data_IF_293019680735
#
_entry.id   IF_293019680735
#
_cell.length_a   1.000
_cell.length_b   1.000
_cell.length_c   1.000
_cell.angle_alpha   90.00
_cell.angle_beta   90.00
_cell.angle_gamma   90.00
#
_symmetry.space_group_name_H-M   'P 1'
#
loop_
_entity.id
_entity.type
_entity.pdbx_description
1 polymer ?
#
# COMPACT_ATOMS: atom_id res chain seq x y z
N UNK A 1 2.10 20.00 -21.03
CA UNK A 1 0.71 19.45 -21.04
C UNK A 1 0.91 17.75 -21.25
N UNK A 2 2.49 17.53 -21.63
CA UNK A 2 2.65 15.95 -21.33
C UNK A 2 3.10 15.57 -20.00
N UNK A 3 3.80 16.38 -19.26
CA UNK A 3 3.98 16.19 -18.02
C UNK A 3 3.14 16.51 -17.35
N UNK A 4 2.01 16.77 -17.30
CA UNK A 4 0.87 16.86 -16.33
C UNK A 4 -0.14 15.87 -16.99
N UNK A 5 -0.55 15.55 -17.97
CA UNK A 5 -1.06 14.09 -18.41
C UNK A 5 -0.44 12.94 -17.65
N UNK A 6 1.14 13.05 -17.55
CA UNK A 6 1.96 11.96 -16.90
C UNK A 6 1.50 12.37 -15.40
N UNK A 7 2.14 13.12 -14.74
CA UNK A 7 1.93 13.12 -13.51
C UNK A 7 0.15 13.19 -12.89
N UNK A 8 -0.83 12.94 -13.38
CA UNK A 8 -1.91 12.93 -12.83
C UNK A 8 -2.47 11.50 -13.19
N UNK A 9 -1.62 10.99 -14.13
CA UNK A 9 -1.73 9.49 -14.28
C UNK A 9 -0.91 8.70 -13.32
N UNK A 10 0.45 9.07 -12.80
CA UNK A 10 1.30 8.64 -11.87
C UNK A 10 0.57 9.35 -10.77
N UNK A 11 -0.05 10.00 -10.12
CA UNK A 11 -0.74 9.96 -8.75
C UNK A 11 -2.24 9.39 -9.22
N UNK A 12 -2.35 8.86 -9.99
CA UNK A 12 -3.86 8.04 -10.13
C UNK A 12 -5.13 9.07 -9.59
N UNK A 13 -4.86 10.05 -10.51
CA UNK A 13 -5.87 11.02 -10.97
C UNK A 13 -6.72 10.97 -11.80
N UNK A 14 -8.36 11.25 -11.71
CA UNK A 14 -8.98 10.98 -12.51
C UNK A 14 -8.95 11.96 -14.38
N UNK A 15 -8.59 11.20 -15.37
CA UNK A 15 -8.26 11.85 -16.34
C UNK A 15 -9.57 12.50 -17.07
N UNK A 16 -9.63 13.35 -17.88
CA UNK A 16 -10.84 13.92 -18.54
C UNK A 16 -10.33 13.31 -19.86
N UNK A 17 -11.72 13.46 -20.89
CA UNK A 17 -11.54 12.85 -22.16
C UNK A 17 -9.92 13.19 -23.04
N UNK A 18 -9.71 14.47 -22.87
CA UNK A 18 -8.59 15.12 -23.87
C UNK A 18 -7.33 14.44 -23.46
N UNK A 19 -7.75 14.45 -21.56
CA UNK A 19 -6.04 13.56 -20.66
C UNK A 19 -6.02 12.41 -21.46
N UNK A 20 -7.00 11.43 -21.81
CA UNK A 20 -6.87 10.04 -21.96
C UNK A 20 -6.93 9.71 -23.41
N UNK A 21 -6.96 10.69 -24.22
CA UNK A 21 -6.44 10.54 -25.55
C UNK A 21 -5.26 11.67 -25.77
N UNK A 22 -4.97 11.87 -25.14
CA UNK A 22 -3.06 12.29 -25.22
C UNK A 22 -2.21 11.59 -24.86
N UNK A 23 -2.84 11.03 -23.50
CA UNK A 23 -2.04 9.59 -23.13
C UNK A 23 -2.31 8.91 -24.03
N UNK A 24 -2.72 8.17 -24.59
CA UNK A 24 -2.90 7.01 -25.82
C UNK A 24 -2.22 7.60 -26.97
N UNK A 25 -2.12 8.41 -27.39
CA UNK A 25 -1.61 9.62 -28.70
C UNK A 25 -0.47 9.53 -28.59
N UNK A 26 -0.09 10.21 -27.78
CA UNK A 26 1.41 11.14 -27.79
C UNK A 26 2.14 10.39 -26.92
N UNK A 27 1.58 10.14 -25.68
CA UNK A 27 2.68 9.69 -24.22
C UNK A 27 2.82 8.11 -24.61
N UNK A 28 2.10 7.60 -25.05
CA UNK A 28 2.28 5.56 -24.45
C UNK A 28 3.00 5.51 -25.78
N UNK A 29 2.84 5.65 -26.99
CA UNK A 29 4.00 5.42 -28.01
C UNK A 29 5.33 5.53 -27.51
N UNK A 30 5.50 6.90 -27.67
CA UNK A 30 7.10 7.37 -26.25
C UNK A 30 7.12 6.49 -25.69
N UNK A 31 6.41 6.20 -24.30
CA UNK A 31 7.26 5.26 -23.40
C UNK A 31 7.22 3.07 -23.97
N UNK A 32 6.44 3.50 -25.02
CA UNK A 32 6.42 1.94 -25.67
C UNK A 32 8.32 1.65 -26.05
N UNK A 33 8.64 2.88 -27.41
CA UNK A 33 9.90 2.92 -27.40
C UNK A 33 11.39 3.26 -26.11
N UNK A 34 10.80 3.83 -24.86
CA UNK A 34 11.66 3.90 -24.06
C UNK A 34 11.68 2.46 -23.13
N UNK A 35 11.12 1.82 -23.20
CA UNK A 35 10.92 0.23 -22.82
C UNK A 35 12.27 -0.68 -23.18
N UNK A 36 12.51 -0.13 -24.32
CA UNK A 36 13.70 -0.83 -23.96
C UNK A 36 15.12 -0.28 -23.45
N UNK A 37 14.75 0.89 -22.88
CA UNK A 37 15.68 1.65 -22.08
C UNK A 37 15.98 1.70 -20.69
N UNK A 38 14.94 1.83 -20.04
CA UNK A 38 14.68 1.48 -18.97
C UNK A 38 12.80 1.16 -18.28
N UNK A 39 13.39 0.85 -16.71
CA UNK A 39 12.39 0.75 -15.32
C UNK A 39 11.08 0.11 -15.69
N UNK A 40 10.54 -1.38 -16.04
CA UNK A 40 9.64 -1.47 -16.56
C UNK A 40 8.10 -1.48 -15.60
N UNK A 41 7.71 -0.73 -14.42
CA UNK A 41 7.15 -0.39 -13.47
C UNK A 41 6.62 0.50 -13.50
N UNK A 42 6.90 1.62 -13.69
CA UNK A 42 6.82 3.13 -14.36
C UNK A 42 5.78 2.77 -15.40
N UNK A 43 6.54 2.23 -16.35
CA UNK A 43 5.31 1.93 -17.49
C UNK A 43 4.31 1.27 -17.29
N UNK A 44 4.12 -0.09 -16.50
CA UNK A 44 3.26 -0.66 -15.77
C UNK A 44 1.98 0.55 -14.99
N UNK A 45 2.09 1.33 -14.29
CA UNK A 45 1.03 2.24 -14.14
C UNK A 45 0.18 2.97 -15.06
N UNK A 46 1.20 3.38 -16.45
CA UNK A 46 0.79 3.86 -17.29
C UNK A 46 -0.07 3.82 -18.90
N UNK A 47 0.54 1.80 -18.65
CA UNK A 47 -0.22 1.05 -19.24
C UNK A 47 -1.56 1.16 -19.30
N UNK A 48 -2.51 1.23 -20.15
CA UNK A 48 -4.02 0.87 -20.42
C UNK A 48 -4.56 -0.39 -20.02
N UNK A 49 -4.79 -0.45 -19.18
CA UNK A 49 -5.84 -2.06 -18.38
C UNK A 49 -7.42 -2.05 -18.79
N UNK A 50 -8.16 -2.32 -19.57
CA UNK A 50 -9.18 -2.35 -20.06
C UNK A 50 -10.09 -2.81 -18.59
N UNK A 51 -9.63 -4.10 -18.24
CA UNK A 51 -10.66 -5.03 -17.16
C UNK A 51 -10.15 -3.61 -16.24
N UNK A 52 -9.27 -2.94 -15.67
CA UNK A 52 -9.49 -1.94 -14.58
C UNK A 52 -10.62 -1.19 -14.31
N UNK A 53 -11.54 -0.87 -15.21
CA UNK A 53 -12.64 -0.01 -15.27
C UNK A 53 -13.72 -0.72 -14.89
N UNK A 54 -13.90 -2.56 -15.15
CA UNK A 54 -14.63 -3.18 -14.95
C UNK A 54 -14.93 -3.23 -13.49
N UNK A 55 -13.93 -3.75 -12.80
CA UNK A 55 -13.53 -4.19 -11.60
C UNK A 55 -13.71 -2.87 -11.05
N UNK A 56 -13.25 -2.31 -10.74
CA UNK A 56 -13.55 -0.91 -10.22
C UNK A 56 -14.94 -0.29 -10.22
N UNK A 57 -15.98 -0.51 -11.15
CA UNK A 57 -17.45 -0.51 -11.12
C UNK A 57 -18.04 -2.12 -10.64
N UNK A 58 -17.73 -2.59 -10.45
CA UNK A 58 -18.18 -3.70 -9.56
C UNK A 58 -17.89 -3.50 -8.36
N UNK A 59 -16.70 -3.16 -8.40
CA UNK A 59 -16.27 -2.64 -6.46
C UNK A 59 -17.54 -2.09 -5.71
N UNK A 60 -17.25 -0.95 -6.58
CA UNK A 60 -18.17 0.58 -6.46
C UNK A 60 -19.72 0.08 -6.34
N UNK A 61 -20.64 -0.71 -7.58
CA UNK A 61 -22.25 -1.13 -7.00
C UNK A 61 -21.96 -1.93 -5.98
N UNK A 62 -20.95 -3.29 -5.64
CA UNK A 62 -21.51 -3.82 -4.52
C UNK A 62 -21.51 -3.05 -3.27
N UNK A 63 -20.41 -2.07 -3.15
CA UNK A 63 -19.93 -1.36 -2.10
C UNK A 63 -21.24 -0.37 -1.48
N UNK A 64 -21.68 0.46 -2.69
CA UNK A 64 -23.16 1.42 -2.61
C UNK A 64 -24.39 0.23 -2.40
N UNK A 65 -24.60 -0.60 -2.75
CA UNK A 65 -25.41 -1.82 -2.59
C UNK A 65 -25.84 -2.21 -1.18
N UNK A 66 -24.70 -1.67 -0.46
CA UNK A 66 -24.35 -2.67 0.96
C UNK A 66 -24.29 -1.57 2.36
N UNK A 67 -23.35 -0.82 1.78
CA UNK A 67 -23.39 0.64 2.51
C UNK A 67 -23.91 1.59 2.08
N UNK A 68 -24.69 2.32 2.52
CA UNK A 68 -25.24 3.57 2.13
C UNK A 68 -24.86 4.52 2.27
N UNK A 69 -24.03 5.38 3.32
CA UNK A 69 -23.13 6.09 3.73
C UNK A 69 -21.73 6.59 3.42
N UNK A 70 -21.38 5.91 2.40
CA UNK A 70 -20.00 5.77 2.25
C UNK A 70 -19.39 7.36 1.44
N UNK A 71 -18.31 7.34 2.24
CA UNK A 71 -17.51 9.32 1.47
C UNK A 71 -16.92 8.70 0.68
N UNK A 72 -15.82 7.78 1.04
CA UNK A 72 -15.02 7.55 -0.53
C UNK A 72 -14.77 6.03 -0.20
N UNK A 73 -14.01 5.58 -1.37
CA UNK A 73 -13.63 4.40 -1.97
C UNK A 73 -12.61 3.84 -2.48
N UNK A 74 -11.68 3.73 -1.88
CA UNK A 74 -10.10 3.98 -1.82
C UNK A 74 -9.13 2.49 -2.46
N UNK A 75 -8.32 2.13 -3.00
CA UNK A 75 -7.73 1.21 -3.64
C UNK A 75 -6.63 1.95 -3.47
N UNK A 76 -5.52 0.31 -3.13
CA UNK A 76 -4.53 0.70 -2.95
C UNK A 76 -3.59 -0.87 -3.02
N UNK A 77 -2.01 -0.90 -2.68
CA UNK A 77 -1.40 -2.03 -3.01
C UNK A 77 -0.98 -2.48 -3.94
N UNK A 78 -0.89 -3.36 -4.33
CA UNK A 78 -0.46 -4.24 -5.88
C UNK A 78 -1.21 -3.77 -6.65
N UNK A 79 -2.49 -3.47 -6.86
CA UNK A 79 -3.73 -3.35 -7.80
C UNK A 79 -3.27 -1.79 -8.31
N UNK A 80 -2.90 -0.92 -7.84
CA UNK A 80 -2.81 0.24 -8.09
C UNK A 80 -1.31 0.37 -8.57
N UNK A 81 -0.43 -0.49 -8.13
CA UNK A 81 1.10 -0.28 -8.64
C UNK A 81 1.06 -1.00 -9.66
N UNK A 82 0.43 -2.13 -10.26
CA UNK A 82 0.66 -2.71 -11.55
C UNK A 82 -0.60 -2.56 -11.94
N UNK A 83 -1.39 -1.60 -11.85
CA UNK A 83 -2.65 -0.89 -12.75
C UNK A 83 -3.29 -2.30 -12.64
N UNK A 84 -3.99 -3.57 -12.32
CA UNK A 84 -4.78 -4.36 -12.21
C UNK A 84 -3.79 -5.44 -13.37
N UNK A 85 -2.63 -5.26 -14.01
CA UNK A 85 -1.97 -6.37 -15.15
C UNK A 85 -1.65 -7.64 -13.95
N UNK A 86 -1.14 -8.07 -12.62
CA UNK A 86 -0.95 -8.81 -11.63
C UNK A 86 -1.24 -8.13 -10.35
N UNK A 87 -2.32 -8.87 -9.88
CA UNK A 87 -2.56 -8.78 -8.33
C UNK A 87 -3.21 -10.67 -7.99
N UNK A 88 -3.32 -10.88 -6.88
CA UNK A 88 -3.86 -11.95 -5.80
C UNK A 88 -5.33 -11.36 -5.46
N UNK A 89 -5.05 -10.11 -4.57
CA UNK A 89 -6.63 -9.88 -3.67
C UNK A 89 -6.39 -8.34 -4.58
N UNK A 90 -7.24 -7.61 -3.60
CA UNK A 90 -7.81 -6.43 -4.25
C UNK A 90 -7.53 -5.48 -2.73
N UNK A 91 -6.58 -5.05 -2.25
CA UNK A 91 -6.94 -4.03 -1.15
C UNK A 91 -7.62 -2.99 -1.22
N UNK A 92 -8.25 -2.70 0.02
CA UNK A 92 -9.46 -1.59 -0.05
C UNK A 92 -9.76 -1.31 1.31
N UNK A 93 -9.90 0.53 1.08
CA UNK A 93 -10.61 0.75 2.30
C UNK A 93 -11.78 1.95 1.94
N UNK A 94 -12.72 1.47 2.58
CA UNK A 94 -13.67 1.96 2.45
C UNK A 94 -14.05 3.33 3.36
N UNK A 95 -14.61 4.12 3.53
CA UNK A 95 -14.56 5.62 3.98
C UNK A 95 -15.83 5.99 4.76
N UNK A 96 -16.60 5.74 5.44
CA UNK A 96 -18.17 5.82 5.45
C UNK A 96 -18.49 7.52 6.16
N UNK A 97 -18.96 8.07 6.01
CA UNK A 97 -19.38 9.08 6.52
C UNK A 97 -19.49 9.40 8.20
N UNK A 98 -20.28 8.21 8.67
CA UNK A 98 -20.24 8.41 10.03
C UNK A 98 -20.31 6.71 10.01
N UNK A 99 -20.08 6.51 11.45
CA UNK A 99 -19.58 4.65 11.90
C UNK A 99 -20.97 4.11 11.50
N UNK A 100 -20.82 3.05 11.28
CA UNK A 100 -21.92 2.08 10.33
C UNK A 100 -22.02 0.80 11.73
N UNK A 101 -21.06 0.69 12.36
CA UNK A 101 -20.80 0.08 13.33
C UNK A 101 -20.93 0.28 14.62
N UNK A 102 -21.55 -0.68 15.52
CA UNK A 102 -21.72 -0.38 17.10
C UNK A 102 -20.22 -0.51 17.75
N UNK A 103 -19.42 -1.61 17.20
CA UNK A 103 -18.65 -2.77 17.72
C UNK A 103 -17.66 -3.51 17.11
N UNK A 104 -16.87 -3.73 17.57
CA UNK A 104 -15.68 -4.61 15.97
C UNK A 104 -16.20 -5.96 15.69
N UNK A 105 -17.21 -6.17 16.34
CA UNK A 105 -17.69 -7.46 16.06
C UNK A 105 -18.45 -7.22 14.61
N UNK A 106 -19.93 -6.64 14.50
CA UNK A 106 -20.64 -5.98 13.46
C UNK A 106 -19.65 -5.39 12.46
N UNK A 107 -18.76 -4.79 12.52
CA UNK A 107 -17.68 -4.34 11.45
C UNK A 107 -17.38 -5.49 11.07
N UNK A 108 -16.87 -6.81 11.24
CA UNK A 108 -16.37 -7.42 11.28
C UNK A 108 -17.34 -8.29 10.33
N UNK A 109 -18.63 -8.87 10.37
CA UNK A 109 -20.08 -9.11 10.23
C UNK A 109 -19.93 -8.26 8.36
N UNK A 110 -19.89 -7.27 8.86
CA UNK A 110 -20.11 -6.25 7.68
C UNK A 110 -19.25 -6.52 6.65
N UNK A 111 -17.92 -6.79 6.95
CA UNK A 111 -16.57 -6.95 6.04
C UNK A 111 -16.77 -8.27 5.37
N UNK A 112 -16.91 -9.06 6.85
CA UNK A 112 -16.74 -10.76 5.60
C UNK A 112 -17.89 -10.85 4.84
N UNK A 113 -18.96 -10.25 5.19
CA UNK A 113 -20.22 -10.63 4.08
C UNK A 113 -19.76 -10.09 2.54
N UNK A 114 -18.86 -8.69 3.08
CA UNK A 114 -19.01 -8.12 1.60
C UNK A 114 -18.11 -8.95 0.86
N UNK A 115 -16.61 -9.56 1.98
CA UNK A 115 -15.99 -10.62 1.08
C UNK A 115 -16.17 -11.52 0.63
N UNK A 116 -17.14 -12.00 1.22
CA UNK A 116 -17.82 -13.42 0.34
C UNK A 116 -18.95 -12.76 -0.44
N UNK A 117 -19.65 -11.72 -0.59
CA UNK A 117 -20.52 -11.46 -1.92
C UNK A 117 -19.35 -10.91 -3.65
N UNK A 118 -18.36 -10.66 -2.60
CA UNK A 118 -17.24 -10.73 -3.56
C UNK A 118 -16.70 -11.71 -4.35
N UNK A 119 -16.52 -12.48 -3.73
CA UNK A 119 -15.84 -14.14 -4.21
C UNK A 119 -17.13 -14.69 -5.32
N UNK A 120 -17.97 -13.97 -4.85
CA UNK A 120 -19.06 -14.42 -5.77
C UNK A 120 -19.00 -14.17 -7.23
N UNK A 121 -19.02 -12.90 -8.00
CA UNK A 121 -18.15 -12.28 -8.40
C UNK A 121 -17.28 -11.88 -8.47
N UNK A 122 -15.86 -13.37 -8.49
CA UNK A 122 -14.65 -13.67 -8.88
C UNK A 122 -13.42 -12.77 -8.21
N UNK A 123 -13.96 -12.12 -7.50
CA UNK A 123 -13.21 -10.52 -7.23
C UNK A 123 -12.63 -11.11 -5.39
N UNK A 124 -11.59 -11.45 -5.19
CA UNK A 124 -10.90 -11.56 -3.69
C UNK A 124 -10.74 -9.93 -3.00
N UNK A 125 -11.33 -9.44 -2.36
CA UNK A 125 -10.91 -8.44 -1.59
C UNK A 125 -10.57 -8.21 -0.24
N UNK A 126 -9.41 -7.47 0.07
CA UNK A 126 -9.09 -7.43 1.37
C UNK A 126 -9.50 -5.97 1.71
N UNK A 127 -10.59 -6.18 3.05
CA UNK A 127 -11.55 -5.08 2.87
C UNK A 127 -11.59 -4.02 4.49
N UNK A 128 -10.89 -3.30 4.46
CA UNK A 128 -10.66 -2.41 5.58
C UNK A 128 -11.78 -1.03 5.45
N UNK A 129 -12.66 -1.08 7.18
CA UNK A 129 -13.94 -0.20 6.91
C UNK A 129 -13.44 0.95 8.25
N UNK A 130 -13.20 2.25 7.79
CA UNK A 130 -13.29 3.60 8.45
C UNK A 130 -14.20 4.24 8.61
N UNK A 131 -14.60 5.16 9.58
CA UNK A 131 -15.23 6.21 9.39
C UNK A 131 -14.67 7.82 9.26
N UNK A 132 -14.65 8.98 9.19
CA UNK A 132 -14.42 9.94 8.42
C UNK A 132 -13.15 10.63 9.72
N UNK A 133 -14.06 10.22 10.85
CA UNK A 133 -13.25 10.51 12.13
C UNK A 133 -12.02 9.74 12.66
N UNK A 134 -12.28 8.32 12.70
CA UNK A 134 -11.55 7.61 12.79
C UNK A 134 -10.28 7.63 11.97
N UNK A 135 -10.30 7.70 10.55
CA UNK A 135 -9.19 7.61 9.31
C UNK A 135 -8.69 8.81 9.80
N UNK A 136 -8.96 9.90 10.07
CA UNK A 136 -8.21 10.83 10.76
C UNK A 136 -7.41 11.03 11.74
N UNK A 137 -7.29 10.40 12.75
CA UNK A 137 -6.86 9.81 13.94
C UNK A 137 -6.18 8.78 13.61
N UNK A 138 -6.22 7.91 13.24
CA UNK A 138 -5.27 7.08 12.71
C UNK A 138 -4.40 7.10 11.49
N UNK A 139 -5.09 7.60 10.34
CA UNK A 139 -3.74 8.09 9.65
C UNK A 139 -2.86 8.70 9.43
N UNK A 140 -2.96 9.74 10.98
CA UNK A 140 -1.62 10.43 11.40
C UNK A 140 -0.86 9.59 12.38
N UNK A 141 -1.55 8.51 13.02
CA UNK A 141 -0.68 7.67 13.90
C UNK A 141 -0.14 6.42 13.12
N UNK A 142 -0.29 5.91 12.00
CA UNK A 142 -0.26 4.70 11.77
C UNK A 142 0.93 4.67 10.20
N UNK A 143 2.29 4.08 10.77
CA UNK A 143 3.12 4.50 9.36
C UNK A 143 2.87 3.62 8.42
N UNK A 144 1.70 2.18 8.52
CA UNK A 144 1.22 1.22 7.43
C UNK A 144 0.45 1.90 6.82
N UNK A 145 -0.40 2.44 7.42
CA UNK A 145 -1.33 3.37 6.51
C UNK A 145 -1.04 4.39 5.53
N UNK A 146 -0.15 5.42 6.24
CA UNK A 146 0.41 6.03 5.76
C UNK A 146 0.91 5.53 4.12
N UNK A 147 2.02 4.59 4.37
CA UNK A 147 2.53 4.07 3.42
C UNK A 147 1.82 3.23 2.41
N UNK A 148 0.70 2.55 2.93
CA UNK A 148 -0.59 1.98 2.03
C UNK A 148 -0.90 3.07 1.43
N UNK A 149 -1.46 3.97 2.21
CA UNK A 149 -2.25 5.56 0.89
C UNK A 149 -1.08 6.24 0.34
N UNK A 150 0.07 5.96 0.28
CA UNK A 150 1.03 7.06 -1.00
C UNK A 150 0.79 6.81 -2.18
N UNK A 151 0.20 5.19 -2.37
CA UNK A 151 0.57 4.70 -3.93
C UNK A 151 -1.85 4.21 -3.76
N UNK A 152 -2.65 5.34 -3.23
CA UNK A 152 -3.78 5.08 -3.32
C UNK A 152 -4.34 5.69 -4.83
N UNK A 153 -5.69 4.71 -5.00
CA UNK A 153 -6.72 5.30 -6.15
C UNK A 153 -7.51 5.44 -5.52
N UNK A 154 -8.44 6.77 -5.34
CA UNK A 154 -9.95 7.17 -5.37
C UNK A 154 -10.56 6.38 -6.38
N UNK A 155 -11.64 5.89 -6.06
CA UNK A 155 -12.32 4.71 -7.07
C UNK A 155 -13.78 5.71 -6.85
N UNK A 156 -14.28 6.13 -5.73
CA UNK A 156 -15.62 6.84 -5.66
C UNK A 156 -15.18 7.60 -4.37
N UNK A 157 -16.04 8.64 -4.83
CA UNK A 157 -16.06 9.63 -3.92
C UNK A 157 -15.09 10.67 -4.05
N UNK A 158 -14.72 11.46 -2.61
CA UNK A 158 -13.61 12.28 -2.51
C UNK A 158 -13.27 12.13 -1.21
N UNK A 159 -11.65 12.42 -0.82
CA UNK A 159 -11.12 12.17 0.67
C UNK A 159 -10.00 13.18 0.46
N UNK A 160 -10.16 13.90 1.60
CA UNK A 160 -8.92 14.81 1.89
C UNK A 160 -7.52 14.19 2.34
N UNK A 161 -6.42 13.61 2.02
CA UNK A 161 -5.83 12.76 2.59
C UNK A 161 -4.72 14.20 3.12
N UNK A 162 -4.46 13.95 4.49
CA UNK A 162 -3.42 15.25 4.93
C UNK A 162 -2.18 14.93 4.56
N UNK A 163 -1.81 16.25 4.14
CA UNK A 163 -0.36 16.12 3.15
C UNK A 163 0.50 16.70 4.09
N UNK A 164 0.69 16.97 5.34
CA UNK A 164 1.42 17.40 6.64
C UNK A 164 1.52 16.25 7.60
N UNK A 165 2.15 14.85 8.10
CA UNK A 165 2.06 13.90 8.74
C UNK A 165 2.90 14.27 9.89
N UNK A 166 2.31 14.14 11.19
CA UNK A 166 3.35 14.39 12.48
C UNK A 166 3.34 13.09 12.91
N UNK A 167 4.46 12.24 13.08
CA UNK A 167 4.55 11.15 13.82
C UNK A 167 5.18 11.00 14.93
N UNK A 168 4.68 10.45 16.41
CA UNK A 168 5.53 10.64 17.19
C UNK A 168 6.55 9.69 17.64
N UNK A 169 7.61 10.07 18.03
CA UNK A 169 8.68 8.94 18.01
C UNK A 169 8.26 7.65 18.43
N UNK A 170 7.09 7.86 19.64
CA UNK A 170 6.55 6.63 20.82
C UNK A 170 5.91 5.69 19.39
N UNK A 171 5.17 5.98 18.27
CA UNK A 171 4.63 5.78 17.05
C UNK A 171 5.50 4.58 16.81
N UNK A 172 7.10 5.39 16.24
CA UNK A 172 7.99 4.48 15.43
C UNK A 172 8.59 3.10 16.42
N UNK A 173 8.92 3.64 17.75
CA UNK A 173 9.17 2.32 18.57
C UNK A 173 7.89 1.10 18.44
N UNK A 174 6.51 1.78 18.64
CA UNK A 174 5.68 0.58 18.49
C UNK A 174 5.35 -0.17 17.33
N UNK A 175 5.90 0.38 16.57
CA UNK A 175 5.39 0.10 15.00
C UNK A 175 7.24 -0.95 14.74
N UNK A 176 8.22 -0.78 15.16
CA UNK A 176 9.26 -1.53 15.34
C UNK A 176 9.41 -2.73 16.26
N UNK A 177 8.68 -2.51 17.80
CA UNK A 177 8.10 -4.03 18.36
C UNK A 177 7.41 -4.85 17.70
N UNK A 178 6.76 -4.52 16.86
CA UNK A 178 5.72 -5.40 15.65
C UNK A 178 6.69 -6.09 14.58
N UNK A 179 8.05 -5.48 14.68
CA UNK A 179 9.30 -6.22 13.51
C UNK A 179 9.95 -7.63 14.36
N UNK A 180 9.48 -7.60 15.40
CA UNK A 180 9.76 -8.97 16.43
C UNK A 180 9.39 -10.09 16.21
N UNK A 181 10.23 -11.37 15.94
CA UNK A 181 9.98 -12.55 15.78
C UNK A 181 9.50 -13.05 17.19
N UNK A 182 8.06 -12.92 17.16
CA UNK A 182 7.72 -13.92 18.23
C UNK A 182 7.69 -15.73 18.15
N UNK A 183 7.53 -15.68 16.85
CA UNK A 183 7.60 -17.55 16.65
C UNK A 183 8.62 -18.09 16.57
N UNK A 184 9.21 -19.61 17.46
CA UNK A 184 9.86 -20.40 17.60
C UNK A 184 10.24 -20.85 16.21
N UNK A 185 9.60 -21.08 15.20
CA UNK A 185 9.86 -21.55 13.94
C UNK A 185 9.25 -20.42 12.99
N UNK A 186 9.47 -19.17 12.30
CA UNK A 186 8.93 -18.19 11.74
C UNK A 186 8.88 -18.45 10.37
N UNK A 187 7.69 -18.63 9.79
CA UNK A 187 7.79 -18.55 8.18
C UNK A 187 8.50 -17.75 7.32
N UNK A 188 8.61 -17.73 6.32
CA UNK A 188 9.58 -17.35 5.41
C UNK A 188 8.28 -15.77 5.17
N UNK A 189 7.12 -15.79 5.02
CA UNK A 189 6.56 -14.56 5.19
C UNK A 189 6.60 -13.38 6.42
N UNK A 190 6.37 -14.03 7.55
CA UNK A 190 6.61 -13.56 8.71
C UNK A 190 7.90 -12.46 8.84
N UNK A 191 8.89 -13.27 8.74
CA UNK A 191 10.52 -12.96 8.39
C UNK A 191 10.48 -11.68 7.09
N UNK A 192 9.76 -11.90 6.11
CA UNK A 192 9.55 -10.99 5.13
C UNK A 192 8.93 -9.39 5.56
N UNK A 193 7.56 -9.83 6.26
CA UNK A 193 7.24 -8.88 6.81
C UNK A 193 8.06 -8.14 8.03
N UNK A 194 8.09 -8.51 8.76
CA UNK A 194 9.32 -7.83 10.02
C UNK A 194 10.10 -7.14 9.56
N UNK A 195 10.79 -7.96 8.57
CA UNK A 195 11.85 -6.96 7.80
C UNK A 195 11.35 -5.51 7.16
N UNK A 196 10.43 -5.79 6.34
CA UNK A 196 9.41 -4.80 5.57
C UNK A 196 9.14 -3.72 6.59
N UNK A 197 8.77 -3.97 7.81
CA UNK A 197 7.76 -3.16 8.94
C UNK A 197 9.12 -2.31 9.57
N UNK A 198 10.43 -2.91 9.73
CA UNK A 198 11.65 -2.06 10.08
C UNK A 198 11.96 -0.75 8.76
N UNK A 199 12.40 -1.83 7.77
CA UNK A 199 12.53 -1.02 6.70
C UNK A 199 11.76 0.39 6.43
N UNK A 200 10.69 0.19 6.90
CA UNK A 200 9.26 1.05 6.74
C UNK A 200 9.79 2.36 7.59
N UNK A 201 10.00 1.95 8.62
CA UNK A 201 10.33 2.84 9.82
C UNK A 201 11.61 3.72 9.48
N UNK A 202 12.27 2.88 9.08
CA UNK A 202 13.94 3.56 8.60
C UNK A 202 14.10 4.46 7.84
N UNK A 203 12.72 4.35 6.87
CA UNK A 203 12.56 5.36 5.78
C UNK A 203 11.98 6.46 6.03
N UNK A 204 10.80 6.37 7.08
CA UNK A 204 10.34 7.46 8.00
C UNK A 204 10.96 8.33 9.04
N UNK A 205 12.17 7.65 9.65
CA UNK A 205 12.99 8.22 10.34
C UNK A 205 13.79 9.41 9.30
N UNK A 206 13.99 9.22 7.90
CA UNK A 206 14.77 9.80 7.23
C UNK A 206 14.17 10.45 5.87
N UNK A 207 12.29 10.65 6.45
CA UNK A 207 11.53 11.52 5.94
C UNK A 207 10.86 11.07 4.88
N UNK A 208 11.27 9.94 3.99
CA UNK A 208 10.89 9.49 2.88
C UNK A 208 9.61 8.57 2.92
N UNK A 209 8.48 8.79 2.53
CA UNK A 209 7.52 7.80 2.13
C UNK A 209 7.43 8.00 0.93
N UNK A 210 7.90 6.57 0.60
CA UNK A 210 7.24 5.90 -1.30
C UNK A 210 7.99 4.36 -1.06
N UNK A 211 6.91 3.81 -1.85
CA UNK A 211 6.99 2.35 -1.68
C UNK A 211 8.06 1.91 -2.89
N UNK A 212 8.37 2.39 -3.67
CA UNK A 212 9.93 2.19 -4.84
C UNK A 212 10.89 2.38 -3.76
N UNK A 213 11.35 2.80 -3.75
CA UNK A 213 12.47 2.72 -2.12
C UNK A 213 12.45 1.89 -1.66
N UNK A 214 11.01 1.90 -0.74
CA UNK A 214 11.03 0.43 0.05
C UNK A 214 11.30 -0.78 -0.58
N UNK A 215 10.73 -1.13 -2.02
CA UNK A 215 11.30 -2.50 -2.32
C UNK A 215 12.35 -2.62 -3.20
N UNK A 216 12.80 -1.70 -3.30
CA UNK A 216 14.52 -1.32 -4.08
C UNK A 216 15.48 -1.14 -3.38
N UNK A 217 14.99 -0.66 -1.67
CA UNK A 217 16.36 -1.38 -0.78
C UNK A 217 15.96 -2.36 -0.08
N UNK A 218 14.85 -3.26 -0.04
CA UNK A 218 14.96 -4.63 0.07
C UNK A 218 15.26 -5.84 -0.59
N UNK A 219 15.40 -4.91 -2.50
CA UNK A 219 16.18 -6.50 -3.07
C UNK A 219 17.87 -5.68 -3.32
N UNK A 220 18.05 -4.54 -2.76
CA UNK A 220 19.28 -4.20 -2.79
C UNK A 220 20.22 -5.24 -1.29
N UNK A 221 19.50 -4.98 -0.31
CA UNK A 221 20.38 -5.45 0.52
C UNK A 221 20.32 -7.07 0.87
N UNK A 222 18.85 -7.66 0.65
CA UNK A 222 18.79 -8.94 0.83
C UNK A 222 18.49 -9.96 -0.55
N UNK A 223 18.77 -9.11 -1.94
CA UNK A 223 18.33 -10.16 -2.87
C UNK A 223 17.67 -10.54 -3.73
N UNK A 224 16.97 -10.45 -4.90
CA UNK A 224 15.48 -10.50 -5.06
C UNK A 224 14.85 -12.26 -5.06
N UNK A 225 16.08 -13.01 -4.93
CA UNK A 225 15.92 -14.09 -4.96
C UNK A 225 15.14 -14.71 -3.11
N UNK A 226 16.02 -14.31 -2.66
CA UNK A 226 15.50 -14.24 -0.99
C UNK A 226 14.58 -13.68 -1.04
N UNK A 227 14.43 -12.26 -1.33
CA UNK A 227 12.75 -11.69 -0.93
C UNK A 227 11.91 -12.43 -1.37
N UNK A 228 11.70 -12.93 -2.53
CA UNK A 228 10.72 -13.96 -3.29
C UNK A 228 10.66 -15.31 -2.83
N UNK A 229 11.58 -16.19 -2.20
CA UNK A 229 11.50 -17.44 -1.69
C UNK A 229 11.45 -17.18 -0.24
N UNK A 230 10.86 -15.77 0.62
CA UNK A 230 10.68 -15.39 1.75
C UNK A 230 9.27 -15.05 1.88
N UNK A 231 8.90 -14.47 0.48
CA UNK A 231 7.18 -14.19 0.71
C UNK A 231 6.14 -15.39 0.09
N UNK A 232 6.80 -16.58 -0.33
CA UNK A 232 6.13 -17.39 -1.29
C UNK A 232 6.59 -18.55 0.35
N UNK A 233 6.85 -18.35 1.12
CA UNK A 233 7.13 -19.71 2.12
C UNK A 233 7.91 -20.49 1.55
N UNK A 234 8.66 -20.25 0.73
CA UNK A 234 10.18 -21.02 -0.20
C UNK A 234 10.90 -21.08 0.34
N UNK A 235 11.91 -20.31 1.36
CA UNK A 235 13.10 -19.94 1.64
C UNK A 235 13.75 -21.27 2.74
N UNK A 236 14.87 -21.74 2.48
CA UNK A 236 15.36 -22.75 3.04
C UNK A 236 15.63 -22.36 4.46
N UNK A 237 16.11 -23.31 5.55
CA UNK A 237 16.67 -22.83 6.44
C UNK A 237 17.83 -21.60 6.79
N UNK A 238 18.53 -22.10 5.74
CA UNK A 238 19.82 -21.26 5.70
C UNK A 238 19.47 -20.13 5.41
N UNK A 239 18.47 -20.00 4.46
CA UNK A 239 18.02 -18.02 3.96
C UNK A 239 17.16 -17.92 5.13
N UNK A 240 16.78 -18.76 5.25
CA UNK A 240 15.60 -18.01 7.05
C UNK A 240 16.91 -17.26 7.93
N UNK A 241 17.80 -17.80 8.10
CA UNK A 241 18.75 -17.69 8.99
C UNK A 241 19.56 -16.33 8.76
N UNK A 242 20.07 -16.27 7.37
CA UNK A 242 20.21 -14.96 7.22
C UNK A 242 19.92 -14.10 7.14
N UNK A 243 18.58 -14.13 6.95
CA UNK A 243 17.29 -13.03 6.75
C UNK A 243 16.90 -12.55 8.18
N UNK A 244 17.09 -13.84 9.46
CA UNK A 244 16.70 -13.15 10.15
C UNK A 244 18.10 -12.07 11.33
N UNK A 245 19.01 -12.60 11.18
CA UNK A 245 20.66 -12.40 11.53
C UNK A 245 20.25 -10.90 10.63
N UNK A 246 19.97 -10.54 9.86
CA UNK A 246 20.10 -9.23 9.54
C UNK A 246 18.85 -8.15 10.09
N UNK A 247 17.58 -8.91 9.78
CA UNK A 247 16.51 -8.12 10.55
C UNK A 247 16.78 -7.89 11.88
N UNK A 248 17.35 -8.81 12.55
CA UNK A 248 18.57 -8.21 14.33
C UNK A 248 19.48 -7.24 14.49
N UNK A 249 19.79 -6.96 13.35
CA UNK A 249 20.92 -6.24 12.63
C UNK A 249 20.38 -4.83 12.56
N UNK A 250 19.71 -4.84 11.61
CA UNK A 250 18.63 -3.81 11.11
C UNK A 250 17.46 -3.12 12.56
N UNK A 251 17.20 -4.04 13.62
CA UNK A 251 16.46 -3.76 14.57
C UNK A 251 17.27 -2.47 15.30
N UNK A 252 18.31 -3.22 15.62
CA UNK A 252 19.02 -2.87 16.36
C UNK A 252 19.81 -1.93 16.29
N UNK A 253 20.26 -0.91 14.70
CA UNK A 253 20.49 0.02 14.28
C UNK A 253 19.07 0.81 14.43
N UNK A 254 18.26 0.52 13.94
CA UNK A 254 16.85 1.36 13.82
C UNK A 254 16.34 1.84 15.47
N UNK A 255 16.55 0.97 16.40
CA UNK A 255 16.55 0.95 17.66
C UNK A 255 17.32 2.62 18.55
N UNK A 256 18.55 2.25 17.62
CA UNK A 256 19.55 3.11 18.43
C UNK A 256 19.17 4.80 17.99
N UNK A 257 18.69 4.36 16.76
CA UNK A 257 18.60 5.77 15.94
C UNK A 257 17.49 6.12 16.22
N UNK A 258 16.30 5.80 16.61
CA UNK A 258 15.32 6.24 16.89
C UNK A 258 15.24 7.00 18.54
N UNK A 259 15.79 6.28 19.48
CA UNK A 259 16.70 6.70 20.68
C UNK A 259 17.22 7.90 20.77
N UNK A 260 18.13 7.75 19.61
CA UNK A 260 19.04 9.15 19.62
C UNK A 260 18.78 10.26 18.91
N UNK A 261 17.25 10.44 17.97
CA UNK A 261 17.08 11.08 17.58
C UNK A 261 15.89 12.50 18.60
N UNK A 262 16.82 13.58 18.14
CA UNK A 262 16.30 15.03 19.44
C UNK A 262 15.28 15.13 18.82
N UNK A 263 14.36 14.30 17.92
CA UNK A 263 12.96 15.62 17.69
C UNK A 263 11.77 14.25 18.45
N UNK A 264 10.58 15.18 18.86
CA UNK A 264 9.52 13.71 19.47
C UNK A 264 8.71 13.93 18.75
N UNK A 265 8.77 14.15 17.51
CA UNK A 265 7.54 14.06 16.31
C UNK A 265 8.57 14.33 14.96
N UNK A 266 8.69 13.67 14.11
CA UNK A 266 8.61 13.19 12.28
C UNK A 266 7.82 14.26 11.95
N UNK A 267 7.70 15.35 11.04
CA UNK A 267 7.07 15.86 10.56
C UNK A 267 7.53 15.69 9.01
N UNK A 268 6.59 15.10 7.86
CA UNK A 268 6.65 14.43 6.22
C UNK A 268 5.32 15.68 5.55
#
# INVERSE_FOLDING_TARGET
MEKEVINKRLNNEKLTKQDSYYLSKSIRPKLKQIEELSNKNLLQRVKYNHKAKIIERNIIELILKEIKVVKSIILYGSVVQTNYSKYNDIDLLIITKNKVWENNWKKKDIINNLEDKAKKIGLKLDIQILDIQTFREVYTSNPSLIYQMKDNKVIYGKLNIPKRIELPKIVLKMKLDWSDLDSINPSGEEIYNCIRNTLLVRLILTKIIDNFYLSNYLIEELGKNLIRNLRENKASKTEKKMAIDYLNKINEETLKEINNATWEKIVI
#
